data_IF_349466519481
#
_entry.id   IF_349466519481
#
_cell.length_a   1.000
_cell.length_b   1.000
_cell.length_c   1.000
_cell.angle_alpha   90.00
_cell.angle_beta   90.00
_cell.angle_gamma   90.00
#
_symmetry.space_group_name_H-M   'P 1'
#
loop_
_entity.id
_entity.type
_entity.pdbx_description
1 polymer ?
#
# COMPACT_ATOMS: atom_id res chain seq x y z
N UNK A 1 -23.74 -17.09 -15.45
CA UNK A 1 -22.32 -17.68 -14.67
C UNK A 1 -20.62 -17.32 -15.62
N UNK A 2 -21.08 -16.93 -16.76
CA UNK A 2 -19.96 -16.97 -17.48
C UNK A 2 -19.30 -15.19 -17.45
N UNK A 3 -20.48 -14.83 -17.62
CA UNK A 3 -19.98 -13.02 -17.41
C UNK A 3 -18.97 -12.42 -16.30
N UNK A 4 -19.53 -13.08 -14.95
CA UNK A 4 -18.59 -12.89 -13.48
C UNK A 4 -17.23 -13.28 -13.76
N UNK A 5 -17.20 -14.46 -14.28
CA UNK A 5 -15.88 -15.20 -14.15
C UNK A 5 -15.05 -14.37 -15.33
N UNK A 6 -15.32 -13.65 -15.96
CA UNK A 6 -14.65 -13.44 -17.03
C UNK A 6 -14.18 -11.16 -16.25
N UNK A 7 -15.09 -10.97 -15.44
CA UNK A 7 -14.91 -10.05 -15.25
C UNK A 7 -13.75 -10.06 -13.69
N UNK A 8 -13.55 -11.17 -13.25
CA UNK A 8 -12.90 -11.57 -12.02
C UNK A 8 -11.45 -11.35 -12.56
N UNK A 9 -11.61 -12.40 -14.01
CA UNK A 9 -10.07 -12.36 -14.86
C UNK A 9 -9.01 -11.06 -15.10
N UNK A 10 -10.32 -10.18 -15.35
CA UNK A 10 -9.65 -8.64 -15.74
C UNK A 10 -9.33 -8.18 -14.50
N UNK A 11 -10.43 -8.20 -13.68
CA UNK A 11 -9.98 -7.43 -12.17
C UNK A 11 -8.71 -8.02 -11.76
N UNK A 12 -8.09 -9.46 -12.09
CA UNK A 12 -6.78 -9.34 -11.29
C UNK A 12 -5.90 -9.04 -11.94
N UNK A 13 -6.11 -9.69 -13.03
CA UNK A 13 -4.61 -8.77 -14.21
C UNK A 13 -4.51 -7.44 -14.20
N UNK A 14 -5.76 -6.77 -14.47
CA UNK A 14 -5.69 -5.14 -13.98
C UNK A 14 -4.54 -4.80 -12.50
N UNK A 15 -5.44 -5.45 -11.72
CA UNK A 15 -4.64 -5.06 -10.17
C UNK A 15 -2.88 -5.85 -10.22
N UNK A 16 -2.96 -6.74 -10.98
CA UNK A 16 -0.73 -7.13 -11.18
C UNK A 16 -0.47 -6.09 -11.70
N UNK A 17 -1.19 -5.92 -12.87
CA UNK A 17 -0.33 -4.60 -14.42
C UNK A 17 -0.74 -3.22 -13.05
N UNK A 18 -1.35 -2.95 -12.97
CA UNK A 18 -1.34 -1.07 -11.88
C UNK A 18 -0.88 -1.50 -10.69
N UNK A 19 -0.87 -2.70 -9.57
CA UNK A 19 -0.34 -2.61 -8.49
C UNK A 19 1.02 -2.55 -8.97
N UNK A 20 1.98 -3.57 -9.35
CA UNK A 20 3.46 -3.40 -9.40
C UNK A 20 4.00 -2.82 -9.36
N UNK A 21 3.56 -1.53 -10.59
CA UNK A 21 3.89 -0.39 -11.28
C UNK A 21 4.00 1.01 -9.31
N UNK A 22 2.62 0.78 -8.99
CA UNK A 22 2.30 1.39 -8.07
C UNK A 22 2.91 1.60 -6.68
N UNK A 23 3.01 -0.13 -6.66
CA UNK A 23 4.32 -0.30 -5.42
C UNK A 23 5.25 -0.26 -5.75
N UNK A 24 5.97 0.12 -6.94
CA UNK A 24 7.67 0.38 -7.05
C UNK A 24 7.35 1.99 -6.56
N UNK A 25 7.05 2.75 -7.09
CA UNK A 25 6.93 4.56 -7.46
C UNK A 25 6.46 4.89 -6.11
N UNK A 26 5.41 4.31 -5.29
CA UNK A 26 5.10 4.71 -3.89
C UNK A 26 6.42 3.98 -3.06
N UNK A 27 6.99 3.37 -3.12
CA UNK A 27 8.24 2.76 -2.24
C UNK A 27 9.07 3.71 -2.54
N UNK A 28 9.95 3.72 -3.48
CA UNK A 28 10.31 5.41 -4.26
C UNK A 28 10.10 6.57 -3.36
N UNK A 29 9.17 6.92 -3.86
CA UNK A 29 8.69 8.27 -3.57
C UNK A 29 8.27 8.20 -1.99
N UNK A 30 8.31 7.00 -1.22
CA UNK A 30 8.42 7.78 0.16
C UNK A 30 9.13 7.23 1.18
N UNK A 31 10.32 6.35 0.63
CA UNK A 31 11.67 6.40 0.50
C UNK A 31 12.62 7.44 0.51
N UNK A 32 12.39 7.71 -0.53
CA UNK A 32 13.08 9.64 -0.94
C UNK A 32 12.87 10.32 0.29
N UNK A 33 10.90 10.65 0.35
CA UNK A 33 10.56 11.35 1.18
C UNK A 33 11.58 11.45 2.60
N UNK A 34 11.53 10.26 2.96
CA UNK A 34 12.37 9.55 4.56
C UNK A 34 13.67 10.25 4.32
N UNK A 35 14.34 9.49 3.19
CA UNK A 35 15.81 10.04 3.14
C UNK A 35 16.26 11.48 3.29
N UNK A 36 15.03 12.44 2.42
CA UNK A 36 14.86 13.99 2.74
C UNK A 36 14.64 14.24 4.08
N UNK A 37 14.05 13.73 4.53
CA UNK A 37 13.72 14.33 6.04
C UNK A 37 14.94 13.87 7.01
N UNK A 38 15.79 12.56 6.51
CA UNK A 38 16.91 12.35 7.08
C UNK A 38 17.99 13.12 7.48
N UNK A 39 17.92 13.55 5.70
CA UNK A 39 19.14 14.25 5.45
C UNK A 39 19.12 15.54 6.22
N UNK A 40 17.94 16.50 6.05
CA UNK A 40 17.79 17.27 6.84
C UNK A 40 18.15 17.29 8.53
N UNK A 41 19.21 16.77 8.85
CA UNK A 41 19.76 16.77 10.55
C UNK A 41 19.00 16.83 11.60
N UNK A 42 18.57 15.66 11.64
CA UNK A 42 18.15 14.86 13.47
C UNK A 42 17.06 16.23 14.35
N UNK A 43 16.81 17.44 13.93
CA UNK A 43 16.04 18.67 14.89
C UNK A 43 14.73 18.78 13.50
N UNK A 44 13.73 18.19 13.48
CA UNK A 44 12.71 19.26 12.77
C UNK A 44 12.22 20.52 13.51
N UNK A 45 13.23 21.47 12.60
CA UNK A 45 12.94 22.78 12.62
C UNK A 45 11.10 23.33 12.84
N UNK A 46 10.24 22.64 12.46
CA UNK A 46 8.72 23.26 12.69
C UNK A 46 7.99 21.33 12.96
N UNK A 47 7.25 21.39 13.45
CA UNK A 47 5.82 20.35 13.54
C UNK A 47 5.78 20.12 12.18
N UNK A 48 5.57 20.77 11.28
CA UNK A 48 4.94 20.47 9.69
C UNK A 48 6.03 19.17 9.60
N UNK A 49 7.28 19.39 9.46
CA UNK A 49 7.93 18.49 9.32
C UNK A 49 7.47 16.88 9.58
N UNK A 50 7.75 16.91 10.92
CA UNK A 50 7.03 15.83 11.80
C UNK A 50 5.95 15.15 11.12
N UNK A 51 4.49 15.97 10.67
CA UNK A 51 3.98 15.59 10.41
C UNK A 51 3.76 14.69 8.92
N UNK A 52 4.72 15.47 8.28
CA UNK A 52 5.00 14.80 7.04
C UNK A 52 5.47 14.01 6.48
N UNK A 53 6.81 14.02 7.74
CA UNK A 53 7.24 11.90 8.07
C UNK A 53 6.87 11.16 8.52
N UNK A 54 5.60 11.41 9.52
CA UNK A 54 4.31 10.67 9.96
C UNK A 54 3.37 10.24 8.51
N UNK A 55 2.69 10.93 8.29
CA UNK A 55 2.09 10.96 6.71
C UNK A 55 3.03 10.06 5.92
N UNK A 56 4.04 10.71 5.43
CA UNK A 56 4.62 9.65 4.46
C UNK A 56 5.31 8.19 5.03
N UNK A 57 4.88 7.88 6.21
CA UNK A 57 5.27 6.71 6.72
C UNK A 57 4.26 5.84 6.86
N UNK A 58 3.21 6.42 7.44
CA UNK A 58 1.91 5.89 7.30
C UNK A 58 1.46 5.66 5.92
N UNK A 59 1.43 6.65 5.01
CA UNK A 59 1.15 6.04 3.62
C UNK A 59 2.37 4.71 2.83
N UNK A 60 3.51 4.70 3.22
CA UNK A 60 4.08 3.48 3.06
C UNK A 60 3.63 2.05 3.64
N UNK A 61 2.87 2.64 4.83
CA UNK A 61 2.64 1.06 5.56
C UNK A 61 1.43 0.71 5.06
N UNK A 62 0.45 1.35 4.64
CA UNK A 62 -0.85 1.55 3.89
C UNK A 62 -0.74 1.35 2.27
N UNK A 63 0.26 1.52 2.14
CA UNK A 63 1.06 1.02 0.20
C UNK A 63 1.65 -0.71 0.41
N UNK A 64 2.47 -0.94 1.49
CA UNK A 64 2.91 -2.03 1.26
C UNK A 64 1.88 -3.05 1.88
N UNK A 65 0.84 -3.45 3.12
CA UNK A 65 0.41 -4.59 3.29
C UNK A 65 -0.92 -4.83 2.61
N UNK A 66 -1.74 -3.72 1.83
CA UNK A 66 -2.82 -4.05 1.18
C UNK A 66 -2.48 -4.38 -0.15
N UNK A 67 -1.32 -3.86 -1.21
CA UNK A 67 -0.87 -3.85 -2.47
C UNK A 67 -0.33 -5.41 -2.07
N UNK A 68 0.15 -5.45 -1.21
CA UNK A 68 1.65 -6.81 -1.69
C UNK A 68 0.36 -8.09 -1.52
N UNK A 69 -0.82 -8.05 -0.83
CA UNK A 69 -1.74 -8.94 -0.21
C UNK A 69 -2.71 -9.00 -1.83
N UNK A 70 -2.91 -8.40 -2.46
CA UNK A 70 -3.84 -8.19 -3.65
C UNK A 70 -3.03 -8.48 -4.43
N UNK A 71 -1.43 -8.80 -4.79
CA UNK A 71 -1.03 -9.01 -5.91
C UNK A 71 -0.82 -10.42 -5.55
N UNK A 72 -0.70 -10.89 -3.86
CA UNK A 72 -0.72 -12.23 -3.68
C UNK A 72 -1.90 -12.93 -4.11
N UNK A 73 -2.90 -12.63 -4.09
CA UNK A 73 -4.29 -12.66 -4.64
C UNK A 73 -4.61 -13.27 -5.88
N UNK A 74 -3.62 -12.27 -6.32
CA UNK A 74 -3.76 -12.16 -8.16
C UNK A 74 -2.85 -13.12 -8.94
N UNK A 75 -1.74 -13.52 -7.92
CA UNK A 75 -0.88 -15.00 -7.89
C UNK A 75 -1.53 -15.99 -7.23
N UNK A 76 -2.99 -16.15 -7.28
CA UNK A 76 -3.36 -17.45 -6.37
C UNK A 76 -2.91 -17.77 -5.41
N UNK A 77 -2.15 -17.44 -4.39
CA UNK A 77 -1.64 -17.29 -3.40
C UNK A 77 -2.34 -16.55 -2.29
N UNK A 78 -2.88 -17.20 -1.42
CA UNK A 78 -4.32 -16.77 -0.44
C UNK A 78 -4.41 -16.82 0.87
N UNK A 79 -2.92 -16.07 0.91
CA UNK A 79 -2.52 -15.96 2.34
C UNK A 79 -3.15 -15.18 3.80
N UNK A 80 -4.53 -14.76 2.94
CA UNK A 80 -5.50 -13.98 4.02
C UNK A 80 -6.90 -14.85 4.93
N UNK A 81 -6.51 -16.22 3.64
CA UNK A 81 -7.18 -17.32 4.43
C UNK A 81 -6.42 -18.16 5.44
N UNK A 82 -4.70 -17.57 5.73
CA UNK A 82 -3.91 -18.36 6.74
C UNK A 82 -4.23 -17.63 7.71
N UNK A 83 -3.79 -16.33 7.36
CA UNK A 83 -3.58 -15.63 8.95
C UNK A 83 -5.03 -14.55 8.75
N UNK A 84 -5.72 -14.41 10.11
CA UNK A 84 -6.90 -13.60 10.41
C UNK A 84 -6.05 -12.02 10.88
N UNK A 85 -5.72 -11.91 11.17
CA UNK A 85 -4.56 -10.48 11.26
C UNK A 85 -4.59 -10.48 10.00
N UNK A 86 -3.95 -10.80 9.13
CA UNK A 86 -3.74 -9.85 7.80
C UNK A 86 -4.81 -9.69 6.87
N UNK A 87 -6.17 -10.39 7.01
CA UNK A 87 -7.44 -10.16 6.39
C UNK A 87 -8.57 -8.99 7.27
N UNK A 88 -7.72 -8.79 8.41
CA UNK A 88 -8.64 -7.61 9.59
C UNK A 88 -7.78 -6.43 8.70
N UNK A 89 -6.20 -6.53 9.14
CA UNK A 89 -5.37 -5.48 8.47
C UNK A 89 -5.87 -5.14 7.00
N UNK A 90 -6.17 -5.89 5.77
CA UNK A 90 -6.21 -5.49 4.58
C UNK A 90 -7.57 -4.37 4.22
N UNK A 91 -8.44 -4.92 5.41
CA UNK A 91 -9.74 -4.16 5.39
C UNK A 91 -9.89 -2.80 6.01
N UNK A 92 -8.74 -2.69 7.41
CA UNK A 92 -8.52 -1.66 7.65
C UNK A 92 -7.88 -0.73 7.70
N UNK A 93 -6.50 -1.21 6.79
CA UNK A 93 -5.50 -0.06 5.79
C UNK A 93 -5.98 0.18 4.08
N UNK A 94 -7.38 -0.78 4.27
CA UNK A 94 -7.59 -0.27 3.04
C UNK A 94 -8.79 0.82 2.96
N UNK A 95 -9.57 1.10 4.31
CA UNK A 95 -10.09 2.52 4.75
C UNK A 95 -9.28 3.53 5.00
N UNK A 96 -8.51 3.03 5.27
CA UNK A 96 -7.36 4.48 6.10
C UNK A 96 -6.42 5.01 4.55
N UNK A 97 -6.22 4.20 4.18
CA UNK A 97 -5.74 4.94 2.48
C UNK A 97 -6.69 5.72 1.74
N UNK A 98 -8.00 5.55 1.59
CA UNK A 98 -9.50 6.41 0.89
C UNK A 98 -9.15 7.54 2.23
N UNK A 99 -8.79 7.46 3.27
CA UNK A 99 -9.13 8.85 3.88
C UNK A 99 -8.11 10.22 4.16
N UNK A 100 -6.31 9.16 3.38
CA UNK A 100 -5.68 9.74 3.55
C UNK A 100 -5.48 10.45 2.12
N UNK A 101 -5.81 9.78 0.98
CA UNK A 101 -5.70 10.35 -0.09
C UNK A 101 -6.79 11.80 -0.89
#
# INVERSE_FOLDING_TARGET
MSSVASLTLISQQFTIYFGIPVFFFGLIGNCLNILMFLSKNLFPSSPCQLYFLTASISSLIAIIIPLSLRILIGLQYDLTKTNLFLCKSRQYLGHVSILTS
#
